data_IF_939857396878
#
_entry.id   IF_939857396878
#
_cell.length_a   1.000
_cell.length_b   1.000
_cell.length_c   1.000
_cell.angle_alpha   90.00
_cell.angle_beta   90.00
_cell.angle_gamma   90.00
#
_symmetry.space_group_name_H-M   'P 1'
#
loop_
_entity.id
_entity.type
_entity.pdbx_description
1 polymer ?
#
# COMPACT_ATOMS: atom_id res chain seq x y z
N UNK A 1 -13.78 -16.39 -14.56
CA UNK A 1 -13.77 -15.73 -13.11
C UNK A 1 -14.32 -14.43 -12.82
N UNK A 2 -14.26 -14.05 -11.69
CA UNK A 2 -15.30 -12.99 -10.89
C UNK A 2 -14.39 -11.81 -11.05
N UNK A 3 -15.10 -10.48 -10.87
CA UNK A 3 -14.04 -9.54 -10.89
C UNK A 3 -13.49 -9.23 -9.90
N UNK A 4 -14.05 -9.24 -8.48
CA UNK A 4 -13.38 -9.64 -6.93
C UNK A 4 -11.62 -10.63 -7.23
N UNK A 5 -12.14 -11.63 -8.25
CA UNK A 5 -11.18 -12.61 -7.62
C UNK A 5 -10.03 -12.11 -8.67
N UNK A 6 -9.87 -11.62 -9.97
CA UNK A 6 -9.12 -10.90 -10.49
C UNK A 6 -8.43 -9.70 -9.85
N UNK A 7 -9.26 -9.15 -9.62
CA UNK A 7 -8.75 -7.78 -8.83
C UNK A 7 -7.16 -8.00 -7.59
N UNK A 8 -8.09 -9.50 -6.99
CA UNK A 8 -7.00 -9.86 -5.63
C UNK A 8 -5.62 -10.34 -6.49
N UNK A 9 -5.62 -11.11 -7.65
CA UNK A 9 -4.57 -11.75 -8.28
C UNK A 9 -3.73 -10.16 -8.49
N UNK A 10 -4.14 -9.47 -9.04
CA UNK A 10 -3.54 -8.32 -9.92
C UNK A 10 -3.15 -7.53 -8.36
N UNK A 11 -3.24 -6.85 -7.58
CA UNK A 11 -2.79 -6.29 -6.44
C UNK A 11 -2.36 -7.47 -4.98
N UNK A 12 -2.47 -8.69 -5.57
CA UNK A 12 -1.51 -9.66 -4.78
C UNK A 12 0.07 -9.52 -5.41
N UNK A 13 -0.13 -9.11 -7.11
CA UNK A 13 1.18 -9.84 -8.02
C UNK A 13 2.00 -7.99 -7.59
N UNK A 14 0.99 -7.17 -7.61
CA UNK A 14 1.42 -5.98 -7.61
C UNK A 14 2.07 -5.63 -5.82
N UNK A 15 1.29 -6.30 -4.73
CA UNK A 15 1.95 -5.72 -3.63
C UNK A 15 2.01 -4.49 -2.74
N UNK A 16 0.79 -3.56 -3.93
CA UNK A 16 0.94 -2.30 -3.43
C UNK A 16 -0.22 -1.77 -3.93
N UNK A 17 -1.08 -0.80 -3.47
CA UNK A 17 -1.98 -0.08 -3.80
C UNK A 17 -2.24 0.30 -4.77
N UNK A 18 -3.33 0.15 -5.54
CA UNK A 18 -3.25 0.38 -6.93
C UNK A 18 -4.41 0.94 -7.65
N UNK A 19 -4.71 2.06 -8.47
CA UNK A 19 -5.60 2.68 -8.25
C UNK A 19 -6.47 1.97 -9.66
N UNK A 20 -7.56 2.26 -9.32
CA UNK A 20 -8.94 0.93 -10.17
C UNK A 20 -8.93 0.75 -11.53
N UNK A 21 -8.34 2.08 -12.34
CA UNK A 21 -7.85 2.13 -13.86
C UNK A 21 -6.95 0.97 -13.97
N UNK A 22 -6.18 1.44 -13.31
CA UNK A 22 -4.54 0.51 -13.38
C UNK A 22 -4.94 -1.38 -13.39
N UNK A 23 -6.10 -1.43 -11.89
CA UNK A 23 -6.32 -3.00 -11.72
C UNK A 23 -7.21 -3.18 -12.96
N UNK A 24 -8.25 -2.60 -13.40
CA UNK A 24 -8.89 -3.07 -14.54
C UNK A 24 -7.95 -3.41 -15.67
N UNK A 25 -7.08 -2.18 -16.41
CA UNK A 25 -6.22 -2.33 -17.16
C UNK A 25 -5.40 -3.88 -16.91
N UNK A 26 -5.09 -4.32 -16.15
CA UNK A 26 -3.85 -5.06 -15.74
C UNK A 26 -4.79 -6.44 -15.65
N UNK A 27 -5.70 -6.40 -15.37
CA UNK A 27 -7.11 -7.58 -15.40
C UNK A 27 -7.36 -8.35 -16.77
N UNK A 28 -7.27 -6.89 -17.75
CA UNK A 28 -7.87 -7.47 -19.18
C UNK A 28 -6.62 -7.63 -19.83
N UNK A 29 -5.33 -6.99 -19.27
CA UNK A 29 -3.74 -7.58 -19.87
C UNK A 29 -3.73 -8.71 -19.55
N UNK A 30 -4.02 -9.91 -18.60
CA UNK A 30 -3.53 -10.81 -18.14
C UNK A 30 -4.66 -11.89 -18.29
N UNK A 31 -5.71 -11.06 -19.37
CA UNK A 31 -6.74 -12.34 -19.73
C UNK A 31 -7.78 -12.79 -18.52
N UNK A 32 -7.77 -12.40 -17.38
CA UNK A 32 -8.60 -12.62 -16.14
C UNK A 32 -10.30 -12.51 -16.37
N UNK A 33 -10.15 -11.36 -17.04
CA UNK A 33 -11.45 -11.10 -16.96
C UNK A 33 -11.71 -10.04 -17.99
N UNK A 34 -12.77 -10.41 -19.09
CA UNK A 34 -13.29 -9.52 -20.19
C UNK A 34 -14.09 -8.49 -19.74
N UNK A 35 -14.29 -7.46 -20.00
CA UNK A 35 -15.37 -6.51 -20.03
C UNK A 35 -16.36 -6.48 -21.17
N UNK A 36 -17.77 -6.64 -21.32
CA UNK A 36 -18.38 -6.27 -22.22
C UNK A 36 -18.73 -5.20 -22.26
N UNK A 37 -18.43 -4.16 -21.13
CA UNK A 37 -19.05 -2.19 -21.30
C UNK A 37 -17.86 -1.33 -22.12
N UNK A 38 -18.51 -0.54 -22.14
CA UNK A 38 -17.01 0.61 -22.55
C UNK A 38 -16.50 0.75 -21.46
N UNK A 39 -16.79 0.96 -19.90
CA UNK A 39 -16.05 1.71 -18.94
C UNK A 39 -15.63 0.61 -18.10
N UNK A 40 -14.93 -0.60 -18.30
CA UNK A 40 -14.17 -1.29 -17.49
C UNK A 40 -13.54 -0.66 -16.22
N UNK A 41 -13.18 0.23 -15.95
CA UNK A 41 -12.57 0.71 -14.58
C UNK A 41 -14.07 0.68 -14.28
N UNK A 42 -15.09 1.15 -14.33
CA UNK A 42 -16.03 1.60 -13.38
C UNK A 42 -16.93 0.36 -12.55
N UNK A 43 -16.99 -0.64 -13.51
CA UNK A 43 -17.37 -1.98 -13.45
C UNK A 43 -16.59 -2.23 -12.13
N UNK A 44 -15.13 -2.36 -12.40
CA UNK A 44 -14.06 -3.08 -11.16
C UNK A 44 -14.33 -2.12 -9.99
N UNK A 45 -14.23 -0.69 -10.26
CA UNK A 45 -14.37 -0.28 -8.85
C UNK A 45 -15.49 -0.02 -7.84
N UNK A 46 -16.96 -0.24 -8.91
CA UNK A 46 -17.92 -0.43 -8.19
C UNK A 46 -18.19 -1.94 -7.50
N UNK A 47 -17.85 -3.23 -8.32
CA UNK A 47 -17.47 -4.30 -7.61
C UNK A 47 -16.77 -3.79 -6.15
N UNK A 48 -15.66 -3.51 -6.17
CA UNK A 48 -14.67 -3.52 -5.04
C UNK A 48 -15.43 -2.57 -3.95
N UNK A 49 -15.92 -1.77 -4.04
CA UNK A 49 -17.20 -0.76 -3.48
C UNK A 49 -17.51 -1.32 -2.71
N UNK A 50 -18.73 -2.54 -3.69
CA UNK A 50 -19.72 -2.75 -2.88
C UNK A 50 -19.06 -3.91 -2.21
N UNK A 51 -18.21 -4.89 -2.32
CA UNK A 51 -17.23 -5.85 -1.74
C UNK A 51 -17.50 -5.20 -0.43
N UNK A 52 -16.37 -4.11 -0.18
CA UNK A 52 -15.81 -3.60 0.99
C UNK A 52 -17.10 -2.79 1.48
N UNK A 53 -18.17 -2.34 0.81
CA UNK A 53 -19.35 -2.19 2.28
C UNK A 53 -20.52 -3.15 2.46
N UNK A 54 -20.01 -4.17 1.59
CA UNK A 54 -21.15 -5.33 2.36
C UNK A 54 -20.33 -6.49 3.75
N UNK A 55 -19.11 -6.42 3.17
CA UNK A 55 -18.10 -6.94 4.26
C UNK A 55 -17.39 -6.29 5.19
N UNK A 56 -16.99 -4.82 5.05
CA UNK A 56 -16.59 -4.10 5.65
C UNK A 56 -14.92 -4.71 6.15
N UNK A 57 -15.08 -4.89 7.45
CA UNK A 57 -13.93 -5.36 8.11
C UNK A 57 -13.20 -6.97 7.83
N UNK A 58 -13.88 -7.41 7.02
CA UNK A 58 -14.02 -9.10 6.67
C UNK A 58 -14.02 -8.82 5.02
N UNK A 59 -13.82 -7.94 4.23
CA UNK A 59 -13.20 -7.46 2.97
C UNK A 59 -12.18 -7.91 2.62
N UNK A 60 -11.32 -8.40 1.62
CA UNK A 60 -10.49 -8.38 1.49
C UNK A 60 -9.23 -7.42 1.02
N UNK A 61 -10.55 -6.75 0.96
CA UNK A 61 -10.00 -5.37 -0.22
C UNK A 61 -10.04 -3.79 1.01
N UNK A 62 -9.06 -3.01 0.83
CA UNK A 62 -9.65 -1.79 1.67
C UNK A 62 -9.23 -0.56 0.56
N UNK A 63 -10.26 0.54 1.43
CA UNK A 63 -9.70 1.54 0.26
C UNK A 63 -8.98 2.38 0.88
N UNK A 64 -7.71 2.93 0.33
CA UNK A 64 -6.33 3.84 0.43
C UNK A 64 -6.77 4.99 0.37
N UNK A 65 -7.38 5.63 -0.60
CA UNK A 65 -7.09 6.77 -1.44
C UNK A 65 -8.49 7.01 -2.16
N UNK A 66 -8.77 8.17 -2.99
CA UNK A 66 -10.00 7.81 -3.94
C UNK A 66 -9.53 7.35 -5.05
N UNK A 67 -10.41 6.35 -5.65
CA UNK A 67 -10.46 5.17 -6.48
C UNK A 67 -8.85 4.46 -6.31
N UNK A 68 -8.19 3.90 -5.42
CA UNK A 68 -7.32 3.06 -4.92
C UNK A 68 -7.48 2.23 -3.71
N UNK A 69 -7.08 1.35 -4.21
CA UNK A 69 -7.54 0.10 -3.64
C UNK A 69 -6.33 -0.94 -3.35
N UNK A 70 -6.41 -1.71 -2.01
CA UNK A 70 -5.21 -2.53 -1.79
C UNK A 70 -5.72 -3.72 -0.92
N UNK A 71 -5.01 -4.57 -1.06
CA UNK A 71 -5.13 -5.96 -0.46
C UNK A 71 -4.89 -5.55 1.13
N UNK A 72 -5.89 -5.83 2.08
CA UNK A 72 -5.93 -5.92 3.28
C UNK A 72 -4.54 -6.77 3.81
N UNK A 73 -4.45 -7.62 3.60
CA UNK A 73 -3.00 -8.62 3.63
C UNK A 73 -1.88 -7.65 3.39
N UNK A 74 -1.63 -7.21 2.68
CA UNK A 74 -0.64 -6.90 1.74
C UNK A 74 -0.24 -5.64 2.41
N UNK A 75 -1.43 -4.99 3.00
CA UNK A 75 -1.10 -3.68 3.73
C UNK A 75 -0.71 -3.94 5.03
N UNK A 76 -0.90 -4.59 5.45
CA UNK A 76 -0.65 -5.39 7.02
C UNK A 76 0.78 -5.71 6.63
N UNK A 77 1.11 -6.61 5.70
CA UNK A 77 2.43 -6.78 5.15
C UNK A 77 3.35 -6.13 4.44
N UNK A 78 3.24 -4.73 4.84
CA UNK A 78 4.09 -3.87 4.13
C UNK A 78 4.21 -3.09 5.70
N UNK A 79 3.36 -2.93 6.49
CA UNK A 79 3.12 -2.04 7.79
C UNK A 79 3.56 -2.87 9.16
N UNK A 80 3.86 -4.37 9.27
CA UNK A 80 4.20 -5.34 9.99
C UNK A 80 5.33 -5.38 9.81
N UNK A 81 6.26 -4.55 10.58
CA UNK A 81 7.55 -4.54 11.28
C UNK A 81 6.89 -4.46 13.26
N UNK A 82 5.93 -4.44 13.07
CA UNK A 82 5.10 -4.07 14.78
C UNK A 82 3.58 -4.80 14.47
N UNK A 83 3.66 -5.39 15.16
CA UNK A 83 2.52 -6.02 16.48
C UNK A 83 3.01 -5.54 17.39
N UNK A 84 2.51 -3.98 17.46
CA UNK A 84 2.55 -3.18 18.27
C UNK A 84 1.69 -1.87 18.25
N UNK A 85 1.02 -1.37 19.09
CA UNK A 85 0.86 0.11 18.97
C UNK A 85 1.52 1.14 19.74
N UNK A 86 1.60 1.91 19.09
CA UNK A 86 1.05 3.34 18.11
C UNK A 86 2.08 3.59 17.13
N UNK A 87 2.22 5.40 16.73
CA UNK A 87 2.54 5.40 15.64
C UNK A 87 3.56 6.14 14.91
N UNK A 88 4.12 5.68 13.92
CA UNK A 88 5.35 5.97 13.41
C UNK A 88 5.79 5.82 11.94
N UNK A 89 5.30 7.12 11.15
CA UNK A 89 6.24 7.14 9.99
C UNK A 89 7.62 7.19 10.07
N UNK A 90 8.11 5.95 9.82
CA UNK A 90 9.51 5.77 10.11
C UNK A 90 10.04 5.82 8.38
N UNK A 91 10.69 6.91 8.25
CA UNK A 91 12.05 6.82 7.07
C UNK A 91 13.05 8.27 7.77
N UNK A 92 13.70 7.42 8.80
CA UNK A 92 15.27 8.14 8.15
C UNK A 92 16.34 7.04 8.90
N UNK A 93 17.25 6.78 8.50
CA UNK A 93 17.91 5.93 9.14
C UNK A 93 19.49 6.58 9.56
N UNK A 94 19.17 7.57 10.73
CA UNK A 94 20.39 8.24 11.25
C UNK A 94 19.65 8.80 12.63
N UNK A 95 19.76 8.14 13.71
CA UNK A 95 19.38 8.86 14.99
C UNK A 95 19.96 9.72 15.52
N UNK A 96 18.97 10.92 15.57
CA UNK A 96 19.28 12.09 16.50
C UNK A 96 20.66 11.97 17.20
N UNK A 97 20.38 11.02 18.01
CA UNK A 97 21.36 10.81 19.20
C UNK A 97 23.04 10.39 18.92
N UNK A 98 22.93 9.70 17.54
CA UNK A 98 24.72 9.64 16.42
C UNK A 98 24.90 10.83 16.21
N UNK A 99 24.19 11.51 15.80
CA UNK A 99 24.66 12.80 15.16
C UNK A 99 24.98 14.11 15.82
N UNK A 100 24.36 13.86 17.49
CA UNK A 100 25.09 14.67 18.07
C UNK A 100 26.52 14.26 18.59
N UNK A 101 26.61 13.45 18.97
CA UNK A 101 27.71 12.71 18.97
C UNK A 101 29.33 13.01 18.23
N UNK A 102 29.12 13.41 17.43
CA UNK A 102 30.03 13.49 15.97
C UNK A 102 30.41 14.58 16.22
N UNK A 103 29.14 15.69 16.67
CA UNK A 103 29.38 17.06 16.51
C UNK A 103 30.02 17.81 17.57
N UNK A 104 29.97 17.31 19.01
CA UNK A 104 31.24 17.21 20.08
C UNK A 104 32.46 16.94 19.74
N UNK A 105 32.49 15.58 19.97
CA UNK A 105 34.32 15.56 19.42
C UNK A 105 34.91 15.73 17.96
N UNK A 106 34.14 16.65 17.15
CA UNK A 106 34.84 18.13 15.90
C UNK A 106 35.75 19.02 16.80
N UNK A 107 34.57 19.31 17.39
CA UNK A 107 34.97 20.81 18.37
C UNK A 107 35.73 20.84 19.59
N UNK A 108 36.05 19.93 19.73
CA UNK A 108 36.87 19.17 21.45
C UNK A 108 38.62 19.42 21.41
N UNK A 109 39.02 19.05 20.07
CA UNK A 109 40.60 19.39 20.39
C UNK A 109 41.17 20.34 19.27
N UNK A 110 41.28 21.34 19.48
CA UNK A 110 42.80 22.21 19.04
C UNK A 110 42.69 23.68 19.96
N UNK A 111 43.49 23.42 21.00
CA UNK A 111 44.44 24.17 21.07
C UNK A 111 45.03 24.43 23.11
N UNK A 112 46.00 23.27 23.27
CA UNK A 112 47.05 23.37 24.49
C UNK A 112 47.76 24.47 23.63
N UNK A 113 48.12 25.66 24.93
CA UNK A 113 49.40 26.27 25.37
C UNK A 113 49.24 26.86 26.39
#
# INVERSE_FOLDING_TARGET
MSVKAAATEVLKKAQSPLHAKVIADQIIAAGLWISDGKTPEATVSASLYLDIKNNGDKSAFIKVAPQTFALRDSFFKSNDVVATPPPSSVNFAYSFTECAQKVLEEFGEHTGA
#
